data_IF_771857835082
#
_entry.id   IF_771857835082
#
_cell.length_a   1.000
_cell.length_b   1.000
_cell.length_c   1.000
_cell.angle_alpha   90.00
_cell.angle_beta   90.00
_cell.angle_gamma   90.00
#
_symmetry.space_group_name_H-M   'P 1'
#
loop_
_entity.id
_entity.type
_entity.pdbx_description
1 polymer ?
#
# COMPACT_ATOMS: atom_id res chain seq x y z
N UNK A 1 -22.54 21.04 2.50
CA UNK A 1 -21.40 21.40 3.05
C UNK A 1 -21.72 21.76 4.48
N UNK A 2 -21.20 20.96 4.90
CA UNK A 2 -21.22 20.97 6.30
C UNK A 2 -20.18 21.81 6.79
N UNK A 3 -19.95 23.16 7.19
CA UNK A 3 -18.67 23.81 7.12
C UNK A 3 -17.60 23.24 9.17
N UNK A 4 -18.34 21.77 9.72
CA UNK A 4 -17.60 21.54 10.58
C UNK A 4 -17.17 20.19 10.30
N UNK A 5 -17.07 19.62 9.43
CA UNK A 5 -16.79 18.64 8.57
C UNK A 5 -15.04 19.28 7.58
N UNK A 6 -14.27 18.75 7.97
CA UNK A 6 -12.80 19.05 6.86
C UNK A 6 -12.62 18.06 5.89
N UNK A 7 -12.82 16.48 5.97
CA UNK A 7 -12.82 15.43 5.65
C UNK A 7 -13.27 14.41 5.91
N UNK A 8 -12.49 13.52 5.01
CA UNK A 8 -13.09 11.68 5.32
C UNK A 8 -12.00 10.69 5.13
N UNK A 9 -11.98 10.28 6.05
CA UNK A 9 -10.85 8.84 6.02
C UNK A 9 -11.07 8.09 4.69
N UNK A 10 -10.47 7.15 4.17
CA UNK A 10 -11.04 6.59 3.00
C UNK A 10 -10.79 4.84 3.42
N UNK A 11 -10.38 4.50 4.49
CA UNK A 11 -9.85 3.39 4.96
C UNK A 11 -8.91 3.33 6.27
N UNK A 12 -8.68 2.69 6.98
CA UNK A 12 -8.44 2.20 7.88
C UNK A 12 -7.29 1.49 8.11
N UNK A 13 -5.85 2.09 8.35
CA UNK A 13 -4.91 0.74 8.19
C UNK A 13 -5.17 -0.53 6.99
N UNK A 14 -4.65 -0.60 6.04
CA UNK A 14 -4.56 -1.62 5.48
C UNK A 14 -4.07 -2.64 5.76
N UNK A 15 -4.29 -4.12 5.38
CA UNK A 15 -4.06 -5.40 6.09
C UNK A 15 -2.35 -5.55 5.76
N UNK A 16 -2.16 -5.27 4.52
CA UNK A 16 -0.42 -5.00 3.97
C UNK A 16 0.18 -4.40 4.78
N UNK A 17 0.06 -2.88 5.39
CA UNK A 17 0.86 -2.68 6.33
C UNK A 17 1.47 -3.35 7.89
N UNK A 18 0.50 -4.68 7.65
CA UNK A 18 0.89 -5.39 8.73
C UNK A 18 1.68 -6.43 7.99
N UNK A 19 1.49 -6.86 6.64
CA UNK A 19 1.89 -7.54 6.23
C UNK A 19 3.43 -7.45 6.11
N UNK A 20 4.83 -9.17 5.31
CA UNK A 20 5.46 -9.33 5.44
C UNK A 20 6.09 -9.22 3.79
N UNK A 21 4.79 -9.47 3.23
CA UNK A 21 5.12 -9.96 1.84
C UNK A 21 4.67 -8.00 1.01
N UNK A 22 5.23 -8.05 0.05
CA UNK A 22 4.54 -6.88 -0.58
C UNK A 22 3.00 -7.23 -1.29
N UNK A 23 2.09 -6.54 -1.19
CA UNK A 23 1.02 -6.71 -1.75
C UNK A 23 1.27 -7.63 -3.15
N UNK A 24 1.35 -7.05 -4.21
CA UNK A 24 1.43 -8.28 -5.24
C UNK A 24 2.22 -9.26 -4.53
N UNK A 25 3.21 -9.59 -4.18
CA UNK A 25 3.71 -10.92 -3.36
C UNK A 25 2.71 -11.79 -2.80
N UNK A 26 2.15 -10.90 -2.03
CA UNK A 26 1.14 -11.30 -1.01
C UNK A 26 -0.65 -12.38 -2.01
N UNK A 27 -0.71 -11.41 -3.18
CA UNK A 27 -1.56 -11.84 -4.20
C UNK A 27 -1.17 -12.49 -4.55
N UNK A 28 0.12 -12.96 -5.20
CA UNK A 28 0.72 -14.45 -6.19
C UNK A 28 0.53 -15.32 -5.36
N UNK A 29 1.44 -15.49 -3.76
CA UNK A 29 1.25 -16.43 -3.26
C UNK A 29 -0.40 -16.78 -2.32
N UNK A 30 -0.61 -15.66 -2.40
CA UNK A 30 -2.50 -16.21 -1.23
C UNK A 30 -3.91 -16.42 -2.38
N UNK A 31 -3.76 -15.99 -3.56
CA UNK A 31 -5.37 -15.50 -4.36
C UNK A 31 -4.85 -16.36 -5.59
N UNK A 32 -5.56 -17.56 -6.10
CA UNK A 32 -5.04 -18.37 -7.19
C UNK A 32 -6.06 -17.77 -8.54
N UNK A 33 -6.43 -16.72 -8.53
CA UNK A 33 -7.00 -16.15 -9.46
C UNK A 33 -7.65 -14.69 -9.34
N UNK A 34 -7.69 -13.81 -10.19
CA UNK A 34 -8.14 -12.80 -9.91
C UNK A 34 -7.54 -11.82 -11.07
N UNK A 35 -7.94 -10.76 -11.32
CA UNK A 35 -7.61 -9.80 -12.44
C UNK A 35 -6.39 -9.13 -12.43
N UNK A 36 -5.97 -8.95 -11.26
CA UNK A 36 -4.15 -8.33 -10.71
C UNK A 36 -3.97 -9.74 -11.16
N UNK A 37 -3.62 -10.70 -10.76
CA UNK A 37 -2.65 -11.46 -11.37
C UNK A 37 -2.54 -11.80 -12.64
N UNK A 38 -3.65 -11.27 -13.85
CA UNK A 38 -3.10 -11.79 -15.42
C UNK A 38 -2.56 -10.22 -15.46
N UNK A 39 -2.72 -9.35 -14.61
CA UNK A 39 -2.15 -7.67 -15.09
C UNK A 39 -1.07 -7.52 -14.38
N UNK A 40 -0.22 -8.43 -13.31
CA UNK A 40 0.86 -9.02 -13.29
C UNK A 40 1.77 -9.56 -14.01
N UNK A 41 1.31 -10.92 -14.57
CA UNK A 41 1.25 -11.64 -15.67
C UNK A 41 2.00 -10.89 -17.23
N UNK A 42 0.76 -10.05 -17.71
CA UNK A 42 1.47 -8.73 -18.53
C UNK A 42 2.40 -7.85 -18.47
N UNK A 43 2.28 -7.30 -16.94
CA UNK A 43 3.29 -6.74 -16.46
C UNK A 43 4.75 -7.18 -16.64
N UNK A 44 5.22 -8.77 -16.48
CA UNK A 44 6.46 -9.39 -16.44
C UNK A 44 6.71 -9.73 -17.99
N UNK A 45 5.13 -10.22 -18.37
CA UNK A 45 6.12 -10.14 -20.39
C UNK A 45 6.36 -8.90 -20.90
N UNK A 46 5.80 -8.13 -20.59
CA UNK A 46 6.53 -6.80 -21.25
C UNK A 46 7.76 -6.20 -20.87
N UNK A 47 8.12 -6.62 -19.38
CA UNK A 47 9.47 -6.33 -18.85
C UNK A 47 10.43 -7.44 -19.39
N UNK A 48 10.20 -9.01 -19.51
CA UNK A 48 11.23 -9.51 -19.61
C UNK A 48 10.87 -10.73 -21.00
N UNK A 49 10.12 -10.15 -21.38
CA UNK A 49 9.44 -10.59 -22.97
C UNK A 49 9.54 -12.26 -23.39
N UNK A 50 10.29 -12.86 -23.59
CA UNK A 50 10.39 -14.37 -24.11
C UNK A 50 10.32 -15.10 -22.32
N UNK A 51 9.62 -16.26 -22.22
CA UNK A 51 9.75 -16.92 -21.32
C UNK A 51 11.05 -17.45 -21.00
N UNK A 52 12.17 -17.83 -21.69
CA UNK A 52 13.40 -18.12 -21.72
C UNK A 52 14.30 -17.16 -20.49
N UNK A 53 14.17 -15.48 -20.83
CA UNK A 53 14.91 -14.50 -20.29
C UNK A 53 13.69 -14.39 -18.80
N UNK A 54 12.31 -14.82 -19.12
CA UNK A 54 11.63 -14.25 -17.96
C UNK A 54 12.07 -15.66 -16.47
N UNK A 55 12.27 -17.11 -16.77
CA UNK A 55 13.42 -18.22 -16.14
C UNK A 55 14.35 -17.58 -15.78
N UNK A 56 15.04 -17.33 -16.47
CA UNK A 56 16.51 -16.73 -16.10
C UNK A 56 16.60 -15.68 -14.92
N UNK A 57 15.39 -14.74 -14.97
CA UNK A 57 14.91 -13.74 -13.73
C UNK A 57 14.07 -14.78 -12.95
N UNK A 58 13.34 -15.75 -12.74
CA UNK A 58 12.46 -15.45 -11.61
C UNK A 58 12.78 -17.10 -11.21
N UNK A 59 13.60 -18.33 -12.06
CA UNK A 59 13.52 -19.36 -11.83
C UNK A 59 13.08 -20.58 -12.86
N UNK A 60 13.86 -21.15 -13.12
CA UNK A 60 13.71 -22.20 -14.31
C UNK A 60 12.50 -22.82 -14.32
N UNK A 61 11.36 -22.73 -13.27
CA UNK A 61 10.29 -23.42 -13.26
C UNK A 61 9.17 -22.08 -13.62
N UNK A 62 9.38 -21.17 -13.58
CA UNK A 62 8.80 -19.78 -13.64
C UNK A 62 7.68 -19.83 -14.74
N UNK A 63 6.87 -19.58 -15.17
CA UNK A 63 6.30 -19.48 -16.36
C UNK A 63 4.62 -17.83 -16.10
N UNK A 64 5.05 -16.92 -17.08
CA UNK A 64 3.96 -16.13 -17.39
C UNK A 64 1.96 -17.16 -16.87
N UNK A 65 2.08 -18.05 -17.42
CA UNK A 65 0.54 -19.08 -16.87
C UNK A 65 0.48 -19.35 -15.80
N UNK A 66 1.51 -19.64 -14.75
CA UNK A 66 1.96 -19.71 -13.61
C UNK A 66 1.33 -19.01 -12.68
N UNK A 67 2.45 -17.25 -13.11
CA UNK A 67 1.70 -16.16 -12.21
C UNK A 67 0.47 -15.96 -12.58
N UNK A 68 0.01 -15.85 -13.57
CA UNK A 68 -1.52 -15.27 -14.23
C UNK A 68 -2.93 -16.04 -13.91
N UNK A 69 -2.45 -17.48 -13.03
CA UNK A 69 -3.48 -18.16 -11.88
C UNK A 69 -2.76 -19.46 -11.53
N UNK A 70 -3.40 -19.61 -10.47
CA UNK A 70 -2.66 -21.51 -9.45
C UNK A 70 -2.11 -20.63 -8.62
N UNK A 71 -1.76 -21.82 -7.52
CA UNK A 71 -0.67 -21.25 -5.99
C UNK A 71 0.41 -21.17 -6.46
N UNK A 72 1.10 -20.15 -6.33
CA UNK A 72 2.69 -19.94 -6.61
C UNK A 72 3.17 -20.14 -5.15
N UNK A 73 4.48 -21.45 -6.20
CA UNK A 73 4.64 -22.37 -4.46
C UNK A 73 6.46 -22.17 -4.26
N UNK A 74 7.04 -21.39 -5.81
CA UNK A 74 8.35 -21.26 -6.12
C UNK A 74 9.13 -20.66 -4.98
N UNK A 75 10.13 -20.64 -4.89
CA UNK A 75 10.97 -19.25 -3.86
C UNK A 75 11.07 -18.30 -5.00
N UNK A 76 11.08 -16.93 -4.53
CA UNK A 76 11.20 -15.59 -5.03
C UNK A 76 12.58 -15.59 -5.35
N UNK A 77 12.87 -15.35 -6.32
CA UNK A 77 14.38 -14.41 -6.56
C UNK A 77 14.61 -12.89 -6.24
N UNK A 78 15.57 -12.54 -5.94
CA UNK A 78 16.12 -11.57 -5.71
C UNK A 78 15.48 -10.20 -6.80
N UNK A 79 15.36 -10.71 -8.35
CA UNK A 79 14.74 -10.13 -9.27
C UNK A 79 13.10 -10.16 -9.25
N UNK A 80 12.69 -10.93 -8.95
CA UNK A 80 10.81 -11.45 -8.34
C UNK A 80 10.54 -10.53 -7.76
N UNK A 81 11.50 -10.56 -6.47
CA UNK A 81 11.20 -9.70 -5.47
C UNK A 81 11.22 -8.36 -5.59
N UNK A 82 11.75 -7.75 -6.58
CA UNK A 82 12.14 -5.93 -7.31
C UNK A 82 10.54 -5.68 -7.81
N UNK A 83 10.51 -7.17 -9.19
CA UNK A 83 9.34 -6.71 -9.76
C UNK A 83 8.02 -6.97 -9.52
N UNK A 84 7.99 -7.45 -8.12
CA UNK A 84 7.05 -7.61 -7.37
C UNK A 84 6.71 -6.46 -6.45
N UNK A 85 7.73 -5.70 -5.61
CA UNK A 85 7.64 -4.74 -5.53
C UNK A 85 6.92 -3.37 -6.59
N UNK A 86 7.64 -3.24 -7.50
CA UNK A 86 7.92 -2.05 -8.86
C UNK A 86 5.57 -2.62 -9.09
N UNK A 87 5.59 -4.07 -8.93
CA UNK A 87 4.11 -4.16 -9.13
C UNK A 87 3.32 -3.52 -8.66
N UNK A 88 3.71 -3.67 -6.84
CA UNK A 88 3.23 -3.46 -6.28
C UNK A 88 2.83 -1.70 -5.95
N UNK A 89 3.57 -1.20 -6.01
CA UNK A 89 3.32 0.19 -6.52
C UNK A 89 2.14 0.72 -7.58
N UNK A 90 1.86 -0.31 -8.54
CA UNK A 90 0.74 -0.08 -9.68
C UNK A 90 -0.05 -0.39 -9.00
N UNK A 91 -0.26 -1.24 -8.60
CA UNK A 91 -1.47 -1.92 -7.63
C UNK A 91 -2.16 -0.90 -6.59
N UNK A 92 -1.02 -0.09 -5.72
CA UNK A 92 -1.26 0.64 -4.42
C UNK A 92 -1.93 2.17 -5.01
N UNK A 93 -0.94 2.20 -6.09
CA UNK A 93 -0.99 3.72 -6.83
C UNK A 93 -2.73 3.18 -7.29
N UNK A 94 -3.01 3.04 -7.92
CA UNK A 94 -4.12 2.37 -8.90
C UNK A 94 -5.41 2.25 -7.95
N UNK A 95 -5.25 1.62 -6.77
CA UNK A 95 -6.38 1.16 -5.75
C UNK A 95 -6.83 2.72 -5.18
N UNK A 96 -5.65 3.66 -4.70
CA UNK A 96 -5.87 4.82 -4.16
C UNK A 96 -6.42 5.97 -5.10
N UNK A 97 -6.13 5.56 -6.10
CA UNK A 97 -6.22 6.71 -7.70
C UNK A 97 -7.76 7.04 -7.75
N UNK A 98 -8.43 5.46 -7.22
CA UNK A 98 -9.35 5.18 -7.76
C UNK A 98 -10.67 5.46 -6.71
N UNK A 99 -9.81 5.25 -5.45
CA UNK A 99 -10.48 5.55 -4.06
C UNK A 99 -10.59 7.22 -4.29
N UNK A 100 -10.13 7.88 -4.10
CA UNK A 100 -9.51 9.21 -4.41
C UNK A 100 -10.61 10.20 -5.04
N UNK A 101 -10.55 9.56 -6.42
CA UNK A 101 -11.34 10.24 -7.06
C UNK A 101 -12.56 10.10 -7.07
N UNK A 102 -13.10 9.37 -6.92
CA UNK A 102 -14.46 8.59 -6.37
C UNK A 102 -15.14 9.68 -5.25
N UNK A 103 -14.11 9.91 -4.28
CA UNK A 103 -14.22 10.70 -3.14
C UNK A 103 -14.35 11.95 -3.80
N UNK A 104 -13.28 12.75 -4.35
CA UNK A 104 -13.42 13.99 -5.08
C UNK A 104 -14.56 14.39 -6.22
N UNK A 105 -15.45 13.30 -6.74
CA UNK A 105 -16.13 13.59 -7.18
C UNK A 105 -17.87 13.27 -6.73
N UNK A 106 -17.66 12.91 -5.88
CA UNK A 106 -18.65 12.92 -4.65
C UNK A 106 -18.95 14.33 -3.86
N UNK A 107 -17.82 14.86 -3.31
CA UNK A 107 -17.56 15.43 -2.44
C UNK A 107 -16.23 16.27 -2.70
N UNK A 108 -16.54 17.50 -4.00
CA UNK A 108 -14.91 17.99 -4.24
C UNK A 108 -14.79 19.63 -3.12
N UNK A 109 -15.48 19.61 -2.24
CA UNK A 109 -15.63 20.35 -0.91
C UNK A 109 -14.38 20.28 0.66
N UNK A 110 -14.63 18.69 0.19
CA UNK A 110 -13.97 18.19 1.53
C UNK A 110 -12.66 17.48 1.14
N UNK A 111 -11.78 17.58 2.42
CA UNK A 111 -10.10 16.25 1.98
C UNK A 111 -10.88 14.99 2.45
N UNK A 112 -9.66 14.71 1.25
CA UNK A 112 -9.16 13.12 1.45
C UNK A 112 -7.95 13.22 2.66
N UNK A 113 -8.39 12.92 3.47
CA UNK A 113 -7.65 12.67 5.20
C UNK A 113 -6.97 11.41 4.63
N UNK A 114 -6.77 10.40 3.73
CA UNK A 114 -5.77 9.41 3.56
C UNK A 114 -6.45 8.24 4.36
N UNK A 115 -5.12 7.28 4.97
CA UNK A 115 -5.89 5.60 4.94
C UNK A 115 -5.91 5.23 7.31
N UNK A 116 -5.21 6.52 7.69
CA UNK A 116 -4.61 6.51 9.02
C UNK A 116 -3.98 4.92 8.78
N UNK A 117 -2.47 5.81 8.55
CA UNK A 117 -1.26 4.65 8.53
C UNK A 117 -1.04 4.66 9.73
N UNK A 118 -0.01 3.86 9.92
CA UNK A 118 0.59 3.59 11.50
C UNK A 118 2.21 3.39 11.53
N UNK A 119 2.93 3.89 10.03
CA UNK A 119 4.10 3.79 10.15
C UNK A 119 4.51 4.54 9.13
N UNK A 120 5.93 4.91 8.40
CA UNK A 120 6.43 5.71 7.46
C UNK A 120 6.43 4.57 6.31
N UNK A 121 5.73 5.22 5.60
CA UNK A 121 5.23 4.49 3.98
C UNK A 121 5.95 3.42 3.36
N UNK A 122 6.04 2.55 3.10
CA UNK A 122 7.13 2.06 2.07
C UNK A 122 7.35 2.65 1.06
N UNK A 123 8.42 2.37 -0.22
CA UNK A 123 8.65 3.30 -1.29
C UNK A 123 7.55 2.82 -2.11
N UNK A 124 6.70 1.42 -2.57
CA UNK A 124 6.07 0.89 -3.55
C UNK A 124 4.68 1.36 -2.79
N UNK A 125 4.22 2.29 -1.82
CA UNK A 125 3.13 2.84 -1.44
C UNK A 125 2.74 4.24 -1.52
N UNK A 126 4.21 5.51 -1.58
CA UNK A 126 4.57 6.41 -1.60
C UNK A 126 3.39 7.09 -2.89
N UNK A 127 3.60 6.97 -3.92
CA UNK A 127 3.52 7.15 -4.99
C UNK A 127 1.54 7.11 -4.92
N UNK A 128 0.80 5.90 -4.85
CA UNK A 128 -0.57 5.79 -3.95
C UNK A 128 -0.69 6.76 -3.45
N UNK A 129 -0.08 7.01 -2.32
CA UNK A 129 -0.55 8.25 -1.30
C UNK A 129 -0.46 9.27 -1.12
N UNK A 130 0.24 9.90 -2.50
CA UNK A 130 0.33 11.17 -3.02
C UNK A 130 -1.06 11.43 -3.59
N UNK A 131 -1.78 10.97 -3.89
CA UNK A 131 -3.62 10.43 -4.17
C UNK A 131 -4.14 11.12 -3.68
N UNK A 132 -3.93 11.87 -1.35
CA UNK A 132 -4.47 12.35 -0.81
C UNK A 132 -4.17 13.57 -0.26
N UNK A 133 -5.18 14.36 0.37
CA UNK A 133 -4.47 15.92 0.61
C UNK A 133 -4.17 16.07 1.80
N UNK A 134 -3.98 14.48 2.91
CA UNK A 134 -3.12 15.11 3.83
C UNK A 134 -3.08 13.25 4.45
N UNK A 135 -1.78 13.14 4.54
CA UNK A 135 -1.47 12.20 5.32
C UNK A 135 -2.11 12.22 6.84
N UNK A 136 -2.53 10.86 7.32
CA UNK A 136 -2.73 10.78 8.33
C UNK A 136 -2.29 9.44 9.28
N UNK A 137 -1.49 9.78 10.10
CA UNK A 137 -0.24 8.92 11.00
C UNK A 137 -1.18 8.47 12.58
N UNK A 138 -1.33 7.25 12.69
CA UNK A 138 -2.10 6.63 14.06
C UNK A 138 -0.45 6.70 15.34
N UNK A 139 -0.37 7.46 16.11
CA UNK A 139 0.73 7.85 17.45
C UNK A 139 0.31 7.23 18.11
N UNK A 140 0.14 5.81 18.50
CA UNK A 140 -0.16 5.45 20.10
C UNK A 140 0.87 5.79 21.20
N UNK A 141 1.60 6.82 21.20
CA UNK A 141 2.62 7.62 22.03
C UNK A 141 2.42 8.40 22.64
N UNK A 142 2.94 8.58 24.30
CA UNK A 142 2.46 9.62 24.95
C UNK A 142 3.36 11.35 24.22
N UNK A 143 4.33 11.08 22.99
CA UNK A 143 4.45 12.12 22.32
C UNK A 143 4.10 11.83 20.99
N UNK A 144 3.94 12.88 20.25
CA UNK A 144 3.63 12.58 18.71
C UNK A 144 5.11 12.43 18.04
N UNK A 145 4.86 11.48 17.00
CA UNK A 145 6.11 11.21 16.29
C UNK A 145 6.55 12.24 14.76
N UNK A 146 7.57 13.39 16.10
CA UNK A 146 7.52 14.55 15.25
C UNK A 146 8.62 14.25 14.20
N UNK A 147 9.69 13.17 14.02
CA UNK A 147 10.76 13.05 13.23
C UNK A 147 10.39 12.52 12.42
N UNK A 148 9.24 10.94 12.49
CA UNK A 148 8.59 10.48 12.02
C UNK A 148 7.63 11.16 10.09
N UNK A 149 6.93 11.94 11.46
CA UNK A 149 5.47 12.92 10.74
C UNK A 149 6.54 14.05 9.45
N UNK A 150 7.59 14.29 10.07
CA UNK A 150 8.77 15.22 9.24
C UNK A 150 9.31 14.82 7.50
N UNK A 151 9.91 13.32 8.67
CA UNK A 151 10.46 12.28 7.39
C UNK A 151 9.23 11.72 5.94
N UNK A 152 7.97 12.08 6.99
CA UNK A 152 6.53 11.38 5.99
C UNK A 152 6.44 12.96 5.10
N UNK A 153 6.55 14.10 5.75
CA UNK A 153 5.81 15.22 5.26
C UNK A 153 7.08 15.64 3.76
N UNK A 154 8.06 15.58 4.06
CA UNK A 154 9.12 15.49 2.97
C UNK A 154 8.90 14.32 1.90
N UNK A 155 8.83 12.79 2.33
CA UNK A 155 8.42 11.92 1.56
C UNK A 155 7.44 12.08 0.28
N UNK A 156 5.58 12.69 0.62
CA UNK A 156 4.99 12.87 0.32
C UNK A 156 4.76 14.05 -0.12
N UNK A 157 5.38 15.28 0.16
CA UNK A 157 5.00 16.70 -0.02
C UNK A 157 3.48 17.22 0.26
N UNK A 158 2.95 16.56 1.44
CA UNK A 158 2.04 17.21 1.79
C UNK A 158 1.83 17.17 3.21
N UNK A 159 0.89 17.83 3.96
CA UNK A 159 0.56 17.72 5.44
C UNK A 159 0.26 16.39 6.03
N UNK A 160 0.69 15.98 7.08
CA UNK A 160 0.69 15.75 8.40
C UNK A 160 -0.21 15.67 9.11
N UNK A 161 -0.76 14.79 9.25
CA UNK A 161 -1.82 14.61 10.71
C UNK A 161 -1.76 13.87 12.02
N UNK A 162 -2.01 13.31 12.58
CA UNK A 162 -2.42 12.27 14.20
C UNK A 162 -3.87 11.83 13.47
N UNK A 163 -3.93 11.05 12.92
CA UNK A 163 -5.13 9.95 12.39
C UNK A 163 -5.90 9.40 14.08
N UNK A 164 -4.96 9.14 14.96
CA UNK A 164 -5.85 8.03 15.66
C UNK A 164 -4.70 8.14 16.75
N UNK A 165 -4.71 8.33 18.19
CA UNK A 165 -4.18 9.02 19.02
C UNK A 165 -4.62 8.29 20.26
N UNK A 166 -3.63 7.57 21.56
CA UNK A 166 -4.27 6.73 22.16
C UNK A 166 -2.81 6.60 22.74
N UNK A 167 -2.42 6.40 23.88
CA UNK A 167 -1.43 6.40 25.19
C UNK A 167 -2.51 5.57 26.63
N UNK A 168 -2.80 4.18 27.20
CA UNK A 168 -3.13 3.87 27.63
C UNK A 168 -2.82 3.89 29.04
N UNK A 169 -3.65 3.93 30.04
CA UNK A 169 -3.35 3.56 31.80
C UNK A 169 -3.01 3.07 32.24
N UNK A 170 -1.70 2.18 32.77
CA UNK A 170 -0.98 1.60 33.20
C UNK A 170 -2.28 0.46 34.21
N UNK A 171 -3.16 1.13 35.16
CA UNK A 171 -3.92 0.66 35.64
C UNK A 171 -5.53 0.58 35.69
N UNK A 172 -5.70 1.43 34.64
CA UNK A 172 -7.03 1.15 33.63
C UNK A 172 -7.28 1.43 32.56
N UNK A 173 -8.26 0.25 32.13
CA UNK A 173 -8.83 0.25 31.02
C UNK A 173 -8.00 -0.85 29.63
N UNK A 174 -7.66 -0.96 28.58
CA UNK A 174 -6.81 -1.39 27.81
C UNK A 174 -5.20 -0.44 28.10
N UNK A 175 -4.20 -2.24 27.97
CA UNK A 175 -3.00 -1.95 28.27
C UNK A 175 -2.35 -0.95 26.99
N UNK A 176 -1.28 0.10 27.26
CA UNK A 176 -0.57 0.96 26.25
C UNK A 176 -0.40 -0.20 25.55
N UNK A 177 -0.17 -0.32 23.92
CA UNK A 177 0.01 -1.01 23.08
C UNK A 177 1.86 -0.70 22.39
#
# INVERSE_FOLDING_TARGET
DDPALIGYFMMNEPNWGFARETPAAGMLQNTPTCHSRQALADFLRDRHGEEAAFRDAWGSDATYAAVAQGVWTLPLTEQAETDLADFSEIMVTRYFGVLSDACRKVDPNHLNLGIRYYTIPPDWAVEGMRTFDVFSMNCYRERVLAEEMAEVDEMLEMPVMVGEWHFGALDVGLPAS
#
